data_IF_081781581419
#
_entry.id   IF_081781581419
#
_cell.length_a   1.000
_cell.length_b   1.000
_cell.length_c   1.000
_cell.angle_alpha   90.00
_cell.angle_beta   90.00
_cell.angle_gamma   90.00
#
_symmetry.space_group_name_H-M   'P 1'
#
loop_
_entity.id
_entity.type
_entity.pdbx_description
1 polymer ?
#
# COMPACT_ATOMS: atom_id res chain seq x y z
N UNK A 1 -15.06 25.67 -1.91
CA UNK A 1 -15.11 24.34 -2.62
C UNK A 1 -15.42 23.31 -1.01
N UNK A 2 -16.08 23.04 -0.64
CA UNK A 2 -16.04 22.52 0.96
C UNK A 2 -15.28 20.70 0.35
N UNK A 3 -14.84 20.56 0.60
CA UNK A 3 -13.68 19.56 1.33
C UNK A 3 -14.89 18.46 1.99
N UNK A 4 -15.60 18.12 1.70
CA UNK A 4 -16.63 17.23 2.51
C UNK A 4 -16.26 16.03 2.63
N UNK A 5 -15.08 15.76 2.76
CA UNK A 5 -14.88 14.24 3.12
C UNK A 5 -15.87 13.62 3.92
N UNK A 6 -16.68 12.94 3.68
CA UNK A 6 -17.89 12.14 4.16
C UNK A 6 -17.42 11.38 4.81
N UNK A 7 -17.29 12.01 6.04
CA UNK A 7 -16.71 11.11 7.34
C UNK A 7 -18.06 10.49 7.53
N UNK A 8 -18.67 9.36 7.66
CA UNK A 8 -19.86 9.07 7.69
C UNK A 8 -20.12 8.76 9.73
N UNK A 9 -20.99 9.77 9.88
CA UNK A 9 -20.70 10.06 11.18
C UNK A 9 -20.85 8.74 11.97
N UNK A 10 -20.44 8.37 13.11
CA UNK A 10 -20.64 6.76 13.66
C UNK A 10 -19.86 5.76 13.15
N UNK A 11 -19.49 5.62 12.16
CA UNK A 11 -18.42 4.72 11.15
C UNK A 11 -17.75 3.53 12.57
N UNK A 12 -16.91 4.47 13.02
CA UNK A 12 -16.00 3.49 14.32
C UNK A 12 -16.75 3.57 15.41
N UNK A 13 -18.12 3.66 15.54
CA UNK A 13 -18.84 3.68 16.84
C UNK A 13 -18.51 1.77 17.26
N UNK A 14 -18.53 1.57 18.20
CA UNK A 14 -18.51 -0.04 18.69
C UNK A 14 -17.14 -0.80 18.35
N UNK A 15 -16.28 -0.10 17.54
CA UNK A 15 -15.10 -0.70 17.36
C UNK A 15 -13.61 -0.75 17.96
N UNK A 16 -14.27 -0.32 19.35
CA UNK A 16 -12.50 -0.50 20.22
C UNK A 16 -12.27 -1.32 20.18
N UNK A 17 -12.57 -3.07 20.27
CA UNK A 17 -12.60 -4.15 20.49
C UNK A 17 -11.38 -4.45 18.88
N UNK A 18 -11.83 -4.22 17.92
CA UNK A 18 -11.06 -4.20 16.72
C UNK A 18 -9.91 -3.63 16.70
N UNK A 19 -9.79 -1.96 16.96
CA UNK A 19 -8.92 -1.13 16.47
C UNK A 19 -7.91 -1.50 17.21
N UNK A 20 -7.99 -2.21 18.90
CA UNK A 20 -7.30 -2.43 19.82
C UNK A 20 -6.26 -3.71 19.28
N UNK A 21 -6.61 -5.07 18.32
CA UNK A 21 -6.17 -5.77 17.37
C UNK A 21 -5.81 -5.49 16.24
N UNK A 22 -6.18 -4.73 15.95
CA UNK A 22 -5.60 -3.65 14.64
C UNK A 22 -4.05 -3.15 14.79
N UNK A 23 -3.88 -2.40 15.87
CA UNK A 23 -3.51 -1.82 16.45
C UNK A 23 -2.03 -2.80 16.93
N UNK A 24 -2.22 -3.50 17.54
CA UNK A 24 -1.42 -4.58 18.25
C UNK A 24 -0.63 -5.56 16.69
N UNK A 25 -1.51 -5.91 15.70
CA UNK A 25 -1.12 -6.03 14.73
C UNK A 25 -0.36 -5.17 13.50
N UNK A 26 -0.16 -4.19 13.40
CA UNK A 26 0.09 -3.17 12.94
C UNK A 26 1.64 -2.82 13.97
N UNK A 27 1.82 -3.02 15.39
CA UNK A 27 3.08 -2.37 15.74
C UNK A 27 4.23 -4.10 15.15
N UNK A 28 3.40 -5.20 15.35
CA UNK A 28 4.14 -6.84 14.58
C UNK A 28 4.54 -6.64 13.35
N UNK A 29 3.30 -5.67 12.38
CA UNK A 29 4.09 -5.46 11.21
C UNK A 29 5.57 -4.81 11.05
N UNK A 30 5.30 -3.62 11.72
CA UNK A 30 6.14 -2.37 12.26
C UNK A 30 7.65 -2.85 12.44
N UNK A 31 7.33 -3.93 13.38
CA UNK A 31 8.55 -4.72 13.31
C UNK A 31 9.77 -5.54 12.95
N UNK A 32 8.35 -6.16 11.73
CA UNK A 32 8.80 -7.16 10.56
C UNK A 32 9.40 -6.56 9.41
N UNK A 33 9.20 -5.23 9.23
CA UNK A 33 9.32 -4.12 8.16
C UNK A 33 10.79 -3.60 8.37
N UNK A 34 10.44 -3.03 9.90
CA UNK A 34 11.77 -2.49 10.40
C UNK A 34 13.11 -3.14 10.32
N UNK A 35 13.15 -4.25 10.78
CA UNK A 35 14.28 -4.80 10.60
C UNK A 35 14.73 -5.12 9.45
N UNK A 36 14.58 -5.72 8.04
CA UNK A 36 15.09 -5.89 6.92
C UNK A 36 15.30 -4.08 6.22
N UNK A 37 14.50 -2.95 6.66
CA UNK A 37 14.72 -1.43 6.22
C UNK A 37 16.13 -1.07 7.32
N UNK A 38 16.11 -1.48 8.51
CA UNK A 38 17.36 -1.17 9.46
C UNK A 38 18.34 -1.85 9.02
N UNK A 39 18.55 -2.81 8.67
CA UNK A 39 19.89 -3.56 8.21
C UNK A 39 20.23 -3.44 6.95
N UNK A 40 19.09 -2.42 5.79
CA UNK A 40 19.57 -2.64 4.61
C UNK A 40 20.42 -1.07 4.54
N UNK A 41 19.56 -0.22 5.48
CA UNK A 41 20.30 1.14 6.14
C UNK A 41 21.01 1.86 6.30
N UNK A 42 21.49 0.69 6.83
CA UNK A 42 23.03 0.47 8.00
C UNK A 42 24.24 0.13 6.52
N UNK A 43 23.74 -1.19 6.12
CA UNK A 43 24.58 -1.69 4.98
C UNK A 43 24.99 -0.26 4.07
N UNK A 44 24.06 0.31 3.50
CA UNK A 44 23.96 1.91 2.60
C UNK A 44 24.83 2.75 3.36
N UNK A 45 24.48 2.93 4.70
CA UNK A 45 25.47 4.00 5.14
C UNK A 45 26.68 3.79 5.22
N UNK A 46 27.33 2.05 5.89
CA UNK A 46 28.90 1.84 6.12
C UNK A 46 29.63 1.01 5.08
N UNK A 47 28.47 0.21 4.32
CA UNK A 47 29.16 -0.63 3.23
C UNK A 47 28.73 -0.22 1.88
N UNK A 48 27.92 0.71 1.48
CA UNK A 48 27.88 1.27 0.01
C UNK A 48 27.10 0.24 -1.00
N UNK A 49 26.12 -0.80 -0.03
CA UNK A 49 25.80 -1.85 -0.45
C UNK A 49 24.35 -2.12 -1.47
N UNK A 50 23.62 -0.38 -1.97
CA UNK A 50 22.85 -0.20 -2.68
C UNK A 50 22.93 0.71 -3.34
N UNK A 51 22.05 1.08 -4.22
CA UNK A 51 21.94 2.11 -5.06
C UNK A 51 21.38 3.37 -4.76
N UNK A 52 21.06 3.64 -3.81
CA UNK A 52 20.47 4.79 -2.81
C UNK A 52 21.82 5.78 -3.23
N UNK A 53 21.32 7.20 -3.51
CA UNK A 53 22.54 7.98 -3.65
C UNK A 53 21.79 9.18 -3.04
N UNK A 54 23.26 10.40 -2.69
CA UNK A 54 22.51 11.06 -2.09
C UNK A 54 23.25 12.47 -2.77
N UNK A 55 23.65 12.46 -4.23
CA UNK A 55 24.12 13.94 -4.92
C UNK A 55 22.90 13.26 -6.23
N UNK A 56 21.87 14.67 -6.61
CA UNK A 56 21.26 15.02 -6.97
C UNK A 56 21.83 15.02 -8.73
N UNK A 57 22.75 15.61 -9.11
CA UNK A 57 23.83 15.61 -10.11
C UNK A 57 24.55 13.59 -10.53
N UNK A 58 24.27 12.79 -9.85
CA UNK A 58 24.83 11.68 -9.75
C UNK A 58 23.52 10.92 -11.51
N UNK A 59 22.45 11.60 -11.32
CA UNK A 59 21.77 10.84 -12.79
C UNK A 59 20.85 12.27 -13.41
N UNK A 60 21.15 12.12 -14.79
CA UNK A 60 20.40 13.34 -15.67
C UNK A 60 18.85 13.58 -14.71
N UNK A 61 18.38 14.89 -14.82
CA UNK A 61 17.01 15.34 -13.84
C UNK A 61 15.72 14.44 -14.40
N UNK A 62 15.68 14.41 -15.64
CA UNK A 62 14.72 13.39 -15.92
C UNK A 62 14.33 11.82 -15.28
N UNK A 63 15.32 11.13 -14.81
CA UNK A 63 16.03 10.34 -14.16
C UNK A 63 14.46 10.37 -12.64
N UNK A 64 15.03 11.67 -12.02
CA UNK A 64 14.65 11.44 -10.80
C UNK A 64 12.65 10.88 -10.65
N UNK A 65 11.94 11.83 -11.55
CA UNK A 65 10.53 11.39 -11.45
C UNK A 65 10.27 9.55 -12.28
N UNK A 66 11.51 9.53 -12.79
CA UNK A 66 11.47 8.27 -13.64
C UNK A 66 11.64 7.22 -12.41
N UNK A 67 12.72 7.59 -11.43
CA UNK A 67 12.94 6.12 -10.48
C UNK A 67 11.31 6.32 -9.39
N UNK A 68 10.83 7.24 -8.98
CA UNK A 68 9.79 7.41 -8.45
C UNK A 68 8.90 6.67 -8.55
N UNK A 69 8.36 6.68 -10.40
CA UNK A 69 7.26 6.17 -11.02
C UNK A 69 7.77 4.36 -10.89
N UNK A 70 8.89 3.90 -11.36
CA UNK A 70 9.47 2.58 -11.87
C UNK A 70 9.25 2.23 -10.12
N UNK A 71 9.90 2.32 -9.20
CA UNK A 71 9.35 2.55 -7.83
C UNK A 71 8.55 1.97 -6.83
N UNK A 72 7.06 2.81 -7.52
CA UNK A 72 5.77 2.20 -7.32
C UNK A 72 5.45 1.77 -8.40
N UNK A 73 5.72 1.78 -8.97
CA UNK A 73 4.95 0.48 -10.26
C UNK A 73 5.55 -0.91 -9.97
N UNK A 74 6.78 -1.02 -9.63
CA UNK A 74 7.25 -2.05 -9.28
C UNK A 74 7.22 -2.70 -7.93
N UNK A 75 6.52 -2.00 -7.03
CA UNK A 75 5.46 -2.71 -5.81
C UNK A 75 4.17 -2.57 -5.86
N UNK A 76 3.38 -2.17 -7.01
CA UNK A 76 2.59 -2.21 -6.93
C UNK A 76 2.14 -3.72 -7.72
N UNK A 77 3.01 -3.97 -8.56
CA UNK A 77 3.33 -5.15 -9.66
C UNK A 77 3.35 -6.47 -8.51
N UNK A 78 4.56 -6.09 -7.65
CA UNK A 78 4.48 -6.95 -6.15
C UNK A 78 3.24 -7.47 -5.52
N UNK A 79 3.00 -6.50 -5.00
CA UNK A 79 1.37 -6.10 -4.38
C UNK A 79 0.49 -6.44 -5.16
N UNK A 80 0.06 -6.63 -6.07
CA UNK A 80 -1.19 -6.91 -6.47
C UNK A 80 -0.58 -8.75 -6.87
N UNK A 81 -0.17 -9.07 -7.41
CA UNK A 81 0.41 -10.98 -7.66
C UNK A 81 0.53 -11.40 -6.17
N UNK A 82 1.20 -10.85 -4.99
CA UNK A 82 1.76 -11.53 -3.93
C UNK A 82 -0.20 -11.78 -3.17
N UNK A 83 -0.85 -10.46 -3.28
CA UNK A 83 -2.30 -9.67 -2.75
C UNK A 83 -3.29 -10.95 -3.46
N UNK A 84 -3.22 -10.96 -4.74
CA UNK A 84 -4.26 -11.98 -5.17
C UNK A 84 -3.91 -13.27 -5.17
N UNK A 85 -2.43 -13.68 -4.93
CA UNK A 85 -2.14 -15.11 -4.43
C UNK A 85 -2.64 -15.44 -2.76
N UNK A 86 -2.18 -14.68 -2.11
CA UNK A 86 -2.91 -14.69 -0.60
C UNK A 86 -4.29 -14.53 -0.46
N UNK A 87 -5.25 -14.42 -1.73
CA UNK A 87 -6.80 -15.01 -1.68
C UNK A 87 -6.86 -16.20 -1.71
N UNK A 88 -6.04 -17.31 -2.04
CA UNK A 88 -6.19 -18.67 -2.49
C UNK A 88 -6.78 -19.20 -1.01
N UNK A 89 -7.76 -20.06 -1.80
CA UNK A 89 -8.09 -20.27 0.39
C UNK A 89 -7.12 -20.84 1.23
N UNK A 90 -6.32 -21.65 0.94
CA UNK A 90 -5.23 -22.12 1.61
C UNK A 90 -3.93 -21.03 2.80
N UNK A 91 -3.88 -20.15 1.55
CA UNK A 91 -3.20 -19.04 1.73
C UNK A 91 -3.74 -17.55 2.87
N UNK A 92 -5.31 -17.80 2.41
CA UNK A 92 -5.70 -16.49 2.79
C UNK A 92 -6.21 -16.74 4.37
N UNK A 93 -6.88 -18.49 4.91
CA UNK A 93 -6.85 -18.85 6.31
C UNK A 93 -5.72 -18.53 6.92
N UNK A 94 -4.52 -18.58 6.70
CA UNK A 94 -2.90 -18.60 6.95
C UNK A 94 -2.07 -17.07 7.33
N UNK A 95 -2.57 -16.11 6.19
CA UNK A 95 -2.10 -14.97 6.02
C UNK A 95 -2.88 -14.17 5.87
N UNK A 96 -3.63 -13.78 5.20
CA UNK A 96 -4.54 -12.43 4.78
C UNK A 96 -5.91 -12.47 5.81
N UNK A 97 -6.40 -13.87 6.51
CA UNK A 97 -7.56 -13.25 7.40
C UNK A 97 -7.33 -12.68 8.47
N UNK A 98 -6.43 -12.15 8.94
CA UNK A 98 -5.95 -11.07 9.99
C UNK A 98 -6.16 -9.57 8.80
N UNK A 99 -5.84 -9.50 8.01
CA UNK A 99 -6.25 -8.62 7.51
C UNK A 99 -7.70 -7.76 7.03
N UNK A 100 -8.56 -8.90 6.69
CA UNK A 100 -10.07 -9.02 6.37
C UNK A 100 -10.72 -9.16 7.46
N UNK A 101 -10.51 -9.33 8.66
CA UNK A 101 -10.83 -9.10 10.08
C UNK A 101 -11.33 -8.07 10.47
N UNK A 102 -10.74 -6.76 9.53
CA UNK A 102 -11.37 -5.73 9.80
C UNK A 102 -12.31 -5.38 9.36
N UNK A 103 -13.56 -5.12 9.84
CA UNK A 103 -14.66 -4.86 9.01
C UNK A 103 -15.81 -3.93 9.78
N UNK A 104 -16.10 -2.75 9.17
CA UNK A 104 -15.45 -1.84 8.29
C UNK A 104 -13.75 -1.80 8.62
N UNK A 105 -13.03 -1.43 7.51
CA UNK A 105 -12.11 -1.49 7.97
C UNK A 105 -11.19 -0.11 8.09
N UNK A 106 -9.84 -0.14 9.36
CA UNK A 106 -9.48 1.49 9.60
C UNK A 106 -8.58 2.00 9.22
N UNK A 107 -7.80 3.39 9.54
CA UNK A 107 -6.58 3.53 9.02
C UNK A 107 -5.47 2.52 9.86
N UNK A 108 -6.11 1.79 10.86
CA UNK A 108 -4.71 1.06 11.57
C UNK A 108 -4.95 -0.67 10.17
N UNK A 109 -5.96 -0.49 9.92
CA UNK A 109 -6.22 -1.91 9.06
C UNK A 109 -4.60 -1.92 7.86
N UNK A 110 -4.42 -0.74 7.60
CA UNK A 110 -3.41 -0.72 6.37
C UNK A 110 -2.08 -1.17 6.54
N UNK A 111 -1.70 -1.26 7.83
CA UNK A 111 -0.77 -2.08 8.84
C UNK A 111 -1.18 -3.63 9.74
N UNK A 112 -2.61 -3.88 9.64
CA UNK A 112 -2.95 -5.04 10.69
C UNK A 112 -2.65 -6.12 9.69
N UNK A 113 -1.37 -7.05 9.60
CA UNK A 113 -1.12 -8.17 8.75
C UNK A 113 -0.82 -9.19 9.69
N UNK A 114 -1.57 -10.54 9.19
CA UNK A 114 -0.39 -11.50 9.99
C UNK A 114 1.47 -11.41 9.44
N UNK A 115 1.93 -12.39 10.34
CA UNK A 115 3.71 -12.04 9.96
C UNK A 115 4.09 -12.69 8.38
N UNK A 116 3.23 -13.50 8.31
CA UNK A 116 3.68 -14.07 6.63
C UNK A 116 3.34 -12.89 5.29
N UNK A 117 2.06 -12.43 6.08
CA UNK A 117 1.82 -11.30 4.98
C UNK A 117 2.67 -10.02 5.02
N UNK A 118 2.95 -9.57 6.56
CA UNK A 118 3.99 -8.36 6.00
C UNK A 118 5.83 -9.21 5.82
N UNK A 119 5.85 -10.54 5.84
CA UNK A 119 7.03 -10.71 5.33
C UNK A 119 7.37 -10.64 3.88
N UNK A 120 6.26 -10.73 3.01
CA UNK A 120 6.05 -10.48 1.48
C UNK A 120 6.02 -9.25 1.16
N UNK A 121 5.17 -8.18 2.06
CA UNK A 121 5.01 -6.72 1.88
C UNK A 121 6.83 -6.29 2.24
N UNK A 122 7.67 -6.53 3.29
CA UNK A 122 8.78 -6.04 4.06
C UNK A 122 10.11 -6.63 2.94
N UNK A 123 10.03 -7.59 2.19
CA UNK A 123 11.34 -7.23 1.06
C UNK A 123 11.34 -6.85 -0.01
N UNK A 124 10.29 -5.99 -0.68
CA UNK A 124 10.12 -5.42 -1.66
C UNK A 124 11.33 -4.49 -1.98
N UNK A 125 11.09 -3.14 -0.91
CA UNK A 125 11.71 -2.11 -1.14
C UNK A 125 13.25 -2.57 -0.72
N UNK A 126 13.19 -3.25 -0.02
CA UNK A 126 14.92 -3.86 0.41
C UNK A 126 15.47 -4.21 -1.11
N UNK A 127 14.85 -5.32 -1.58
CA UNK A 127 15.53 -5.60 -3.12
C UNK A 127 15.39 -4.59 -4.02
N UNK A 128 14.49 -3.97 -4.04
CA UNK A 128 14.15 -2.47 -5.12
C UNK A 128 15.42 -1.73 -5.13
N UNK A 129 16.29 -1.23 -4.28
CA UNK A 129 17.41 -0.60 -3.59
C UNK A 129 18.35 -0.96 -4.14
N UNK A 130 18.61 -2.54 -4.36
CA UNK A 130 19.90 -3.30 -4.53
C UNK A 130 19.57 -2.97 -6.28
N UNK A 131 18.67 -2.60 -6.81
CA UNK A 131 18.30 -2.86 -8.22
C UNK A 131 18.18 -1.96 -9.17
N UNK A 132 17.34 -0.61 -8.97
CA UNK A 132 17.02 0.61 -9.49
C UNK A 132 17.91 1.52 -8.51
N UNK A 133 19.09 2.36 -8.76
CA UNK A 133 19.42 3.67 -8.27
C UNK A 133 17.91 4.53 -7.88
N UNK A 134 18.02 5.27 -6.51
CA UNK A 134 17.15 5.94 -6.27
C UNK A 134 17.76 7.30 -5.09
N UNK A 135 17.45 8.65 -5.62
CA UNK A 135 18.03 9.26 -4.71
C UNK A 135 17.29 9.48 -3.35
N UNK A 136 18.21 9.45 -2.05
CA UNK A 136 17.73 8.80 -0.55
C UNK A 136 16.20 9.97 -0.43
N UNK A 137 16.07 10.97 -0.54
CA UNK A 137 15.03 11.68 -0.63
C UNK A 137 13.62 11.47 -1.62
N UNK A 138 13.56 10.74 -2.64
CA UNK A 138 13.09 10.50 -3.12
C UNK A 138 12.74 8.90 -2.71
N UNK A 139 13.16 8.24 -2.91
CA UNK A 139 12.98 7.03 -1.26
C UNK A 139 11.82 6.93 -0.22
N UNK A 140 12.44 8.54 0.48
CA UNK A 140 11.32 9.19 1.59
C UNK A 140 10.19 9.37 0.67
N UNK A 141 9.84 10.00 -0.24
CA UNK A 141 9.00 10.29 -1.01
C UNK A 141 7.95 9.43 -1.42
N UNK A 142 8.47 8.02 -1.69
CA UNK A 142 7.72 6.82 -2.24
C UNK A 142 7.09 6.54 -0.97
N UNK A 143 8.09 5.92 0.20
CA UNK A 143 7.46 5.54 1.50
C UNK A 143 6.82 6.24 1.99
N UNK A 144 6.78 7.73 1.51
CA UNK A 144 5.45 8.47 2.45
C UNK A 144 4.01 8.05 1.63
N UNK A 145 4.01 8.19 -0.16
CA UNK A 145 3.31 7.75 -1.13
C UNK A 145 2.77 6.39 -0.41
N UNK A 146 3.30 5.32 -0.57
CA UNK A 146 3.28 3.94 -0.10
C UNK A 146 1.91 3.93 1.34
N UNK A 147 2.92 5.05 2.33
CA UNK A 147 1.87 5.04 3.81
C UNK A 147 0.29 5.71 3.50
N UNK A 148 0.83 6.86 2.57
CA UNK A 148 -0.47 7.53 2.53
C UNK A 148 -1.54 6.78 1.88
N UNK A 149 -1.20 5.65 0.70
CA UNK A 149 -2.02 5.20 0.00
C UNK A 149 -2.81 4.15 0.83
N UNK A 150 -1.67 3.65 1.60
CA UNK A 150 -2.62 2.11 2.33
C UNK A 150 -3.05 2.78 3.88
N UNK A 151 -2.96 3.85 4.32
CA UNK A 151 -3.87 3.96 4.85
C UNK A 151 -5.47 5.21 4.70
N UNK A 152 -5.27 5.71 3.38
CA UNK A 152 -6.39 6.01 2.50
C UNK A 152 -7.20 5.29 2.03
N UNK A 153 -7.06 3.81 1.57
CA UNK A 153 -7.25 3.19 0.92
C UNK A 153 -8.35 2.57 2.11
N UNK A 154 -7.57 2.40 3.58
CA UNK A 154 -8.35 1.64 4.38
C UNK A 154 -9.52 2.55 5.61
N UNK A 155 -9.27 3.71 4.98
CA UNK A 155 -10.49 4.86 6.23
C UNK A 155 -11.98 4.65 6.09
N UNK A 156 -12.17 3.65 5.24
CA UNK A 156 -13.91 3.38 5.30
C UNK A 156 -14.08 4.25 4.84
N UNK A 157 -13.91 5.75 3.67
CA UNK A 157 -14.46 6.75 2.79
C UNK A 157 -14.06 7.45 2.31
N UNK A 158 -13.87 7.78 1.42
CA UNK A 158 -13.12 8.59 -0.06
C UNK A 158 -12.47 9.75 0.30
N UNK A 159 -11.95 10.00 0.31
CA UNK A 159 -10.87 11.06 0.87
C UNK A 159 -10.74 12.18 -0.78
N UNK A 160 -10.62 11.57 -2.06
CA UNK A 160 -10.61 11.98 -2.91
C UNK A 160 -12.01 12.64 -3.36
N UNK A 161 -12.15 14.09 -4.10
CA UNK A 161 -13.33 14.55 -4.55
C UNK A 161 -13.83 13.77 -5.50
N UNK A 162 -15.60 13.41 -5.26
CA UNK A 162 -15.82 12.64 -6.58
C UNK A 162 -15.71 12.92 -7.88
N UNK A 163 -15.13 14.17 -8.42
CA UNK A 163 -14.71 14.82 -10.03
C UNK A 163 -13.67 14.00 -10.23
N UNK A 164 -12.65 14.21 -9.15
CA UNK A 164 -11.30 13.10 -9.76
C UNK A 164 -11.32 11.46 -9.26
N UNK A 165 -12.27 11.05 -8.53
CA UNK A 165 -12.59 9.39 -8.82
C UNK A 165 -12.90 9.46 -9.78
N UNK A 166 -13.86 9.66 -10.24
CA UNK A 166 -14.73 9.39 -11.65
C UNK A 166 -14.01 9.87 -12.59
N UNK A 167 -12.94 10.91 -12.86
CA UNK A 167 -12.05 11.56 -14.36
C UNK A 167 -11.08 10.04 -14.88
N UNK A 168 -11.11 10.49 -16.26
CA UNK A 168 -10.02 9.47 -16.65
C UNK A 168 -8.74 8.99 -15.92
N UNK A 169 -8.35 10.26 -15.50
CA UNK A 169 -6.85 9.78 -14.44
C UNK A 169 -7.10 8.73 -12.89
N UNK A 170 -8.61 9.50 -12.15
CA UNK A 170 -9.11 8.70 -11.29
C UNK A 170 -9.00 7.03 -11.32
N UNK A 171 -9.75 7.09 -12.93
CA UNK A 171 -9.91 5.96 -12.93
C UNK A 171 -8.49 5.12 -13.68
N UNK A 172 -7.85 5.22 -13.26
CA UNK A 172 -6.25 4.63 -13.43
C UNK A 172 -5.86 4.23 -12.08
N UNK A 173 -6.55 4.94 -11.31
CA UNK A 173 -6.11 4.49 -9.38
C UNK A 173 -6.63 4.20 -8.60
N UNK A 174 -5.70 2.90 -7.62
CA UNK A 174 -7.00 2.94 -6.18
C UNK A 174 -7.04 4.18 -5.44
N UNK A 175 -8.56 4.18 -5.01
CA UNK A 175 -8.97 5.00 -4.10
C UNK A 175 -9.76 4.11 -2.86
N UNK A 176 -9.60 4.63 -1.83
CA UNK A 176 -10.78 4.19 -0.92
C UNK A 176 -12.34 2.86 -1.15
N UNK A 177 -12.56 4.35 -1.84
CA UNK A 177 -13.75 3.25 -2.99
C UNK A 177 -13.77 2.30 -3.56
N UNK A 178 -12.52 2.02 -4.20
CA UNK A 178 -11.92 0.78 -4.85
C UNK A 178 -11.50 -0.22 -4.08
N UNK A 179 -11.06 -0.14 -3.49
CA UNK A 179 -10.32 -0.97 -1.88
C UNK A 179 -11.49 -1.45 -1.00
N UNK A 180 -12.26 -0.84 -1.10
CA UNK A 180 -13.39 -0.88 -0.08
C UNK A 180 -14.18 -1.98 -0.90
N UNK A 181 -14.24 -1.92 -2.32
CA UNK A 181 -15.14 -3.13 -2.83
C UNK A 181 -14.21 -4.52 -2.60
N UNK A 182 -12.70 -4.24 -2.48
CA UNK A 182 -11.87 -5.38 -2.33
C UNK A 182 -12.59 -5.99 -0.95
N UNK A 183 -12.37 -5.29 0.08
CA UNK A 183 -12.92 -6.00 1.33
C UNK A 183 -14.64 -6.07 1.53
N UNK A 184 -15.53 -5.80 0.18
CA UNK A 184 -16.43 -6.25 0.80
C UNK A 184 -16.70 -7.96 -0.73
N UNK A 185 -15.91 -7.63 -1.35
CA UNK A 185 -15.66 -8.94 -2.41
C UNK A 185 -14.53 -9.33 -2.67
N UNK A 186 -14.04 -10.37 -2.28
CA UNK A 186 -12.17 -10.72 -2.13
C UNK A 186 -11.84 -11.28 -3.25
N UNK A 187 -12.29 -11.33 -4.18
CA UNK A 187 -11.74 -11.86 -5.68
C UNK A 187 -11.91 -11.08 -6.61
N UNK A 188 -11.54 -9.34 -6.04
CA UNK A 188 -11.47 -8.40 -7.30
C UNK A 188 -10.89 -7.72 -6.61
N UNK A 189 -10.26 -6.70 -7.31
CA UNK A 189 -9.71 -5.34 -7.07
C UNK A 189 -8.28 -5.18 -5.96
N UNK A 190 -7.32 -5.95 -6.89
CA UNK A 190 -6.13 -6.54 -5.61
C UNK A 190 -5.24 -5.49 -6.03
N UNK A 191 -5.29 -4.54 -6.98
CA UNK A 191 -3.67 -3.21 -6.70
C UNK A 191 -4.07 -2.53 -5.50
N UNK A 192 -2.56 -1.89 -5.33
CA UNK A 192 -2.56 -1.01 -4.25
C UNK A 192 -2.54 0.75 -4.50
N UNK A 193 -1.86 1.35 -5.65
CA UNK A 193 -1.81 2.39 -6.89
C UNK A 193 -2.89 2.13 -7.82
N UNK A 194 -2.42 1.33 -8.61
CA UNK A 194 -2.84 1.44 -10.02
C UNK A 194 -4.01 0.31 -9.96
N UNK A 195 -4.77 0.56 -11.36
CA UNK A 195 -5.75 -0.92 -11.35
C UNK A 195 -5.25 -1.06 -12.50
N UNK A 196 -3.67 -0.69 -12.82
CA UNK A 196 -3.51 -1.33 -14.93
C UNK A 196 -3.53 -3.00 -14.41
N UNK A 197 -3.10 -3.51 -13.07
CA UNK A 197 -2.85 -5.11 -13.18
C UNK A 197 -4.25 -5.76 -12.92
N UNK A 198 -5.03 -5.06 -12.20
CA UNK A 198 -6.61 -5.36 -12.20
C UNK A 198 -7.35 -5.29 -13.17
N UNK A 199 -7.27 -4.31 -14.33
CA UNK A 199 -7.71 -4.45 -15.68
C UNK A 199 -7.12 -5.28 -16.54
N UNK A 200 -5.83 -5.91 -16.56
CA UNK A 200 -5.06 -6.44 -17.61
C UNK A 200 -5.53 -7.93 -17.34
N UNK A 201 -5.73 -8.11 -15.84
CA UNK A 201 -6.34 -9.70 -15.59
C UNK A 201 -7.53 -9.82 -15.21
N UNK A 202 -8.56 -9.18 -15.71
CA UNK A 202 -9.78 -9.02 -15.33
C UNK A 202 -10.65 -8.77 -13.74
N UNK A 203 -9.69 -8.38 -13.14
CA UNK A 203 -10.29 -8.43 -11.39
C UNK A 203 -10.95 -6.98 -11.29
N UNK A 204 -10.37 -6.25 -12.30
CA UNK A 204 -11.21 -5.14 -11.84
C UNK A 204 -12.81 -5.05 -12.12
N UNK A 205 -13.81 -4.49 -10.69
CA UNK A 205 -14.93 -4.84 -10.86
C UNK A 205 -15.41 -3.03 -10.28
N UNK A 206 -14.98 -2.23 -10.37
CA UNK A 206 -14.90 -0.30 -10.11
C UNK A 206 -15.37 -0.21 -8.75
N UNK A 207 -15.85 0.48 -8.57
CA UNK A 207 -15.94 1.26 -6.93
C UNK A 207 -17.21 0.65 -6.21
N UNK A 208 -16.79 0.59 -4.78
CA UNK A 208 -17.71 0.59 -4.09
C UNK A 208 -18.98 1.71 -3.61
N UNK A 209 -19.99 1.75 -2.85
CA UNK A 209 -20.75 3.03 -2.63
C UNK A 209 -20.24 3.12 -1.39
N UNK A 210 -19.16 3.98 -1.24
CA UNK A 210 -19.14 4.37 0.65
C UNK A 210 -20.02 5.81 0.88
#
# INVERSE_FOLDING_TARGET
MRLTARVRPGLYRGLKPQIRREIGWSLASAAIYGIPAGIVAWGWQQLGWTRIYTDFGAYPLWYAPLSVLLYLFAHDTWFYWTHRWMHRPWLFRRAHAVHHASRPPTAWTAMSFHPWEALTGAVVIPALVFLIPIHVALLGLVLGIMTLMGITNHMGWELFPARLVHSRLGGWLITASHHQRHHENYQCNYGLYFRVWDRLCGTDRGLSSL
#
